data_IF_478933339430
#
_entry.id   IF_478933339430
#
_cell.length_a   1.000
_cell.length_b   1.000
_cell.length_c   1.000
_cell.angle_alpha   90.00
_cell.angle_beta   90.00
_cell.angle_gamma   90.00
#
_symmetry.space_group_name_H-M   'P 1'
#
loop_
_entity.id
_entity.type
_entity.pdbx_description
1 polymer ?
#
# COMPACT_ATOMS: atom_id res chain seq x y z
N UNK A 1 5.72 -24.05 10.93
CA UNK A 1 6.78 -22.58 10.48
C UNK A 1 6.17 -21.50 10.52
N UNK A 2 7.05 -20.45 10.99
CA UNK A 2 6.53 -19.11 10.97
C UNK A 2 7.21 -18.51 9.53
N UNK A 3 5.87 -18.13 9.17
CA UNK A 3 6.20 -17.19 7.56
C UNK A 3 5.23 -15.79 7.61
N UNK A 4 6.04 -14.86 7.00
CA UNK A 4 6.20 -13.61 7.43
C UNK A 4 5.45 -12.97 5.53
N UNK A 5 4.15 -12.39 5.55
CA UNK A 5 3.44 -12.01 4.41
C UNK A 5 3.34 -10.00 4.92
N UNK A 6 3.73 -9.69 3.59
CA UNK A 6 3.74 -8.37 3.35
C UNK A 6 2.03 -8.19 2.81
N UNK A 7 1.24 -7.69 3.55
CA UNK A 7 0.21 -7.53 3.30
C UNK A 7 -0.58 -6.45 2.07
N UNK A 8 0.30 -5.45 1.78
CA UNK A 8 -0.02 -4.33 1.52
C UNK A 8 0.90 -3.50 0.70
N UNK A 9 1.30 -3.78 -0.45
CA UNK A 9 1.64 -3.12 -1.62
C UNK A 9 1.34 -3.17 -3.13
N UNK A 10 1.99 -1.71 -3.43
CA UNK A 10 1.26 -1.51 -5.05
C UNK A 10 2.49 -1.28 -5.95
N UNK A 11 1.60 -1.74 -6.89
CA UNK A 11 2.74 -1.58 -8.51
C UNK A 11 2.47 -1.04 -9.38
N UNK A 12 3.11 0.07 -10.34
CA UNK A 12 2.45 1.26 -11.34
C UNK A 12 0.89 0.54 -11.50
N UNK A 13 0.65 -0.45 -11.18
CA UNK A 13 -0.78 -0.82 -11.95
C UNK A 13 -2.31 -0.14 -11.21
N UNK A 14 -1.42 0.41 -9.67
CA UNK A 14 -2.08 2.00 -8.95
C UNK A 14 -2.78 2.89 -9.76
N UNK A 15 -1.66 3.31 -10.68
CA UNK A 15 -2.09 4.50 -11.35
C UNK A 15 -1.29 5.70 -10.92
N UNK A 16 -2.56 6.90 -11.09
CA UNK A 16 -1.89 7.88 -10.64
C UNK A 16 -3.19 8.58 -9.14
N UNK A 17 -2.51 9.55 -8.36
CA UNK A 17 -3.21 10.46 -7.54
C UNK A 17 -4.08 10.69 -7.92
N UNK A 18 -4.90 11.23 -7.39
CA UNK A 18 -6.48 11.88 -7.43
C UNK A 18 -6.03 13.23 -6.45
N UNK A 19 -4.85 13.56 -6.16
CA UNK A 19 -4.54 15.08 -5.20
C UNK A 19 -4.93 16.25 -6.67
N UNK A 20 -6.40 16.64 -6.36
CA UNK A 20 -6.73 18.06 -7.07
C UNK A 20 -5.74 18.32 -8.29
N UNK A 21 -5.43 19.33 -8.28
CA UNK A 21 -3.82 20.00 -9.63
C UNK A 21 -3.11 19.23 -9.47
N UNK A 22 -2.19 18.24 -8.64
CA UNK A 22 -1.00 17.62 -8.85
C UNK A 22 -1.35 16.20 -9.16
N UNK A 23 -0.81 15.48 -10.16
CA UNK A 23 -1.63 14.35 -10.71
C UNK A 23 0.04 13.79 -11.12
N UNK A 24 0.24 13.04 -9.78
CA UNK A 24 1.83 12.07 -10.36
C UNK A 24 1.30 10.48 -10.35
N UNK A 25 2.12 9.60 -10.79
CA UNK A 25 1.89 8.23 -10.28
C UNK A 25 2.44 8.05 -8.61
N UNK A 26 1.27 6.94 -8.77
CA UNK A 26 1.46 6.51 -6.91
C UNK A 26 2.80 5.64 -6.98
N UNK A 27 2.92 4.65 -8.16
CA UNK A 27 4.32 3.99 -7.84
C UNK A 27 4.48 3.80 -9.13
N UNK A 28 5.73 3.57 -9.66
CA UNK A 28 6.53 3.30 -10.64
C UNK A 28 7.22 2.02 -10.69
N UNK A 29 7.21 1.24 -9.96
CA UNK A 29 7.47 0.28 -9.51
C UNK A 29 6.99 -1.15 -10.43
N UNK A 30 7.71 -2.20 -10.79
CA UNK A 30 6.88 -3.11 -11.55
C UNK A 30 6.72 -4.57 -10.34
N UNK A 31 5.46 -5.07 -10.84
CA UNK A 31 5.20 -6.56 -9.80
C UNK A 31 6.49 -7.37 -9.84
N UNK A 32 7.44 -7.21 -10.83
CA UNK A 32 8.76 -8.23 -10.32
C UNK A 32 9.56 -7.22 -9.67
N UNK A 33 9.84 -6.18 -9.43
CA UNK A 33 10.31 -5.50 -8.13
C UNK A 33 10.24 -5.72 -7.07
N UNK A 34 8.74 -5.83 -7.16
CA UNK A 34 8.16 -5.59 -5.80
C UNK A 34 8.30 -7.04 -5.13
N UNK A 35 8.78 -8.06 -6.05
CA UNK A 35 8.45 -9.68 -5.78
C UNK A 35 9.86 -9.86 -5.49
N UNK A 36 10.84 -8.98 -6.08
CA UNK A 36 12.32 -9.86 -6.08
C UNK A 36 12.62 -8.33 -4.26
N UNK A 37 12.06 -7.26 -4.14
CA UNK A 37 12.35 -6.54 -3.02
C UNK A 37 11.47 -7.31 -1.80
N UNK A 38 10.67 -8.04 -1.79
CA UNK A 38 9.84 -8.58 -0.34
C UNK A 38 11.02 -10.08 -0.23
N UNK A 39 11.19 -10.74 -1.57
CA UNK A 39 11.86 -11.73 -1.09
C UNK A 39 13.59 -12.01 -0.34
N UNK A 40 14.25 -10.45 -0.83
CA UNK A 40 15.16 -10.00 -0.24
C UNK A 40 14.75 -9.59 1.03
N UNK A 41 13.66 -8.90 1.47
CA UNK A 41 13.49 -8.52 3.00
C UNK A 41 12.85 -9.50 3.58
N UNK A 42 13.21 -10.62 3.25
CA UNK A 42 12.27 -11.97 3.78
C UNK A 42 11.34 -12.51 4.25
N UNK A 43 10.43 -11.84 3.32
CA UNK A 43 9.03 -12.22 3.28
C UNK A 43 9.14 -13.95 2.02
N UNK A 44 7.67 -14.59 2.55
CA UNK A 44 7.67 -15.48 2.23
C UNK A 44 6.52 -15.44 1.58
N UNK A 45 5.15 -14.23 1.55
CA UNK A 45 4.48 -14.07 0.72
C UNK A 45 3.91 -12.53 0.85
N UNK A 46 3.57 -12.52 0.06
CA UNK A 46 2.89 -10.92 -0.85
C UNK A 46 1.80 -10.68 -1.02
N UNK A 47 1.40 -9.81 -1.12
CA UNK A 47 -0.37 -9.09 -1.18
C UNK A 47 -0.23 -7.97 -2.15
N UNK A 48 0.03 -8.04 -3.23
CA UNK A 48 -0.42 -7.13 -3.82
C UNK A 48 -1.40 -6.47 -4.58
N UNK A 49 -1.98 -5.47 -3.88
CA UNK A 49 -3.18 -4.73 -3.33
C UNK A 49 -3.22 -3.26 -4.21
N UNK A 50 -2.72 -3.25 -5.04
CA UNK A 50 -2.89 -2.06 -6.49
C UNK A 50 -4.58 -1.26 -6.16
N UNK A 51 -4.75 0.18 -6.06
CA UNK A 51 -5.77 0.92 -6.05
C UNK A 51 -6.72 0.36 -7.44
N UNK A 52 -7.75 0.27 -6.88
CA UNK A 52 -8.92 -0.41 -8.09
C UNK A 52 -8.18 -1.42 -9.39
N UNK A 53 -7.32 -2.35 -8.84
CA UNK A 53 -6.63 -3.00 -9.93
C UNK A 53 -6.20 -4.44 -9.45
N UNK A 54 -6.44 -5.50 -10.54
CA UNK A 54 -5.85 -6.89 -9.86
C UNK A 54 -4.53 -7.25 -10.83
N UNK A 55 -4.40 -6.07 -11.93
CA UNK A 55 -3.60 -6.67 -12.70
C UNK A 55 -1.84 -7.23 -12.73
N UNK A 56 -1.25 -5.60 -11.49
CA UNK A 56 -0.15 -5.67 -10.95
C UNK A 56 0.06 -7.23 -9.75
N UNK A 57 -1.07 -7.75 -9.79
CA UNK A 57 -0.99 -9.38 -8.78
C UNK A 57 -1.14 -9.91 -8.88
N UNK A 58 -2.05 -10.15 -10.62
CA UNK A 58 -1.77 -11.10 -11.67
C UNK A 58 -0.24 -11.65 -12.53
N UNK A 59 0.24 -9.98 -12.52
CA UNK A 59 2.08 -10.18 -12.92
C UNK A 59 2.62 -10.86 -12.09
N UNK A 60 2.53 -10.38 -10.79
CA UNK A 60 3.69 -10.85 -10.22
C UNK A 60 3.46 -12.65 -9.51
N UNK A 61 1.91 -12.85 -9.36
CA UNK A 61 1.51 -14.08 -9.16
C UNK A 61 2.33 -15.17 -10.47
N UNK A 62 2.39 -14.54 -11.30
CA UNK A 62 2.91 -15.65 -12.63
C UNK A 62 4.45 -15.59 -12.88
N UNK A 63 4.94 -14.12 -12.03
CA UNK A 63 6.38 -14.02 -12.11
C UNK A 63 6.89 -14.90 -10.98
N UNK A 64 6.33 -14.38 -9.98
CA UNK A 64 6.89 -15.64 -8.49
C UNK A 64 7.11 -17.09 -8.77
N UNK A 65 6.11 -17.44 -9.47
CA UNK A 65 5.93 -19.11 -9.94
C UNK A 65 7.59 -19.83 -10.16
N UNK A 66 8.45 -19.23 -10.21
CA UNK A 66 10.01 -19.45 -10.42
C UNK A 66 10.62 -20.17 -8.93
N UNK A 67 9.93 -19.20 -7.75
CA UNK A 67 10.38 -19.35 -6.23
C UNK A 67 9.31 -20.42 -5.90
N UNK A 68 9.69 -21.45 -5.34
CA UNK A 68 9.23 -22.85 -4.55
C UNK A 68 9.11 -21.95 -2.86
N UNK A 69 9.88 -20.99 -2.31
CA UNK A 69 9.95 -20.64 -1.04
C UNK A 69 9.13 -19.28 -1.12
N UNK A 70 8.11 -19.29 -2.27
CA UNK A 70 7.45 -17.77 -2.23
C UNK A 70 6.45 -17.51 -2.70
N UNK A 71 5.00 -16.92 -2.43
CA UNK A 71 3.55 -16.87 -2.68
C UNK A 71 3.56 -15.18 -2.74
N UNK A 72 2.34 -14.91 -3.91
CA UNK A 72 2.07 -14.18 -4.33
C UNK A 72 0.52 -14.16 -4.30
N UNK A 73 -0.22 -13.22 -3.22
CA UNK A 73 -2.07 -13.42 -3.05
C UNK A 73 -2.28 -12.56 -3.95
N UNK A 74 -3.35 -12.93 -5.18
CA UNK A 74 -4.15 -11.31 -5.47
C UNK A 74 -5.12 -10.99 -4.54
N UNK A 75 -4.74 -9.39 -4.46
CA UNK A 75 -5.33 -8.51 -4.02
C UNK A 75 -5.80 -7.20 -4.72
N UNK A 76 -6.38 -6.36 -3.95
CA UNK A 76 -6.88 -5.14 -4.30
C UNK A 76 -7.22 -4.15 -3.19
N UNK A 77 -6.86 -2.71 -3.28
CA UNK A 77 -7.28 -2.08 -2.71
C UNK A 77 -8.07 -1.40 -3.19
N UNK A 78 -9.68 -1.84 -2.90
CA UNK A 78 -10.81 -0.84 -3.60
C UNK A 78 -10.99 0.41 -2.82
N UNK A 79 -11.31 1.47 -3.75
CA UNK A 79 -11.94 2.66 -3.65
C UNK A 79 -13.59 2.54 -3.96
N UNK A 80 -14.19 2.47 -2.33
CA UNK A 80 -15.44 2.63 -2.46
C UNK A 80 -15.84 3.69 -1.93
N UNK A 81 -17.20 4.14 -1.97
CA UNK A 81 -18.08 5.60 -1.49
C UNK A 81 -18.00 6.04 -0.55
N UNK A 82 -17.31 5.03 0.58
CA UNK A 82 -17.12 5.19 1.94
C UNK A 82 -15.75 5.20 2.89
N UNK A 83 -15.00 4.56 1.64
CA UNK A 83 -13.65 4.47 2.61
C UNK A 83 -13.05 3.72 1.18
N UNK A 84 -11.88 3.04 2.08
CA UNK A 84 -10.90 1.98 1.13
C UNK A 84 -11.00 0.78 2.10
N UNK A 85 -11.56 -0.60 1.24
CA UNK A 85 -10.92 -2.42 1.87
C UNK A 85 -10.09 -2.55 1.09
N UNK A 86 -9.11 -3.15 1.70
CA UNK A 86 -8.46 -4.74 1.04
C UNK A 86 -9.26 -5.86 1.02
N UNK A 87 -8.87 -6.55 -0.75
CA UNK A 87 -9.51 -7.76 -0.56
C UNK A 87 -8.27 -8.56 -0.99
N UNK A 88 -8.51 -9.88 -0.35
CA UNK A 88 -7.38 -10.93 -0.93
C UNK A 88 -8.16 -12.27 -1.21
N UNK A 89 -7.38 -12.93 -2.12
CA UNK A 89 -8.00 -13.96 -2.59
C UNK A 89 -8.76 -13.82 -3.92
N UNK A 90 -8.95 -12.21 -4.85
CA UNK A 90 -9.35 -12.51 -5.36
C UNK A 90 -9.30 -13.24 -6.90
N UNK A 91 -10.21 -13.42 -7.50
CA UNK A 91 -10.43 -14.06 -9.39
C UNK A 91 -10.59 -13.14 -10.04
N UNK A 92 -11.56 -11.73 -9.38
CA UNK A 92 -11.87 -11.00 -10.81
C UNK A 92 -11.70 -9.47 -10.06
N UNK A 93 -11.48 -8.28 -10.83
CA UNK A 93 -11.51 -7.18 -10.11
C UNK A 93 -12.67 -6.39 -9.61
N UNK A 94 -13.11 -6.09 -8.47
CA UNK A 94 -14.12 -5.50 -7.78
C UNK A 94 -14.14 -3.86 -8.50
N UNK A 95 -15.51 -3.58 -9.19
CA UNK A 95 -15.18 -2.01 -9.62
C UNK A 95 -14.82 -0.92 -8.55
N UNK A 96 -14.22 0.18 -8.61
CA UNK A 96 -14.23 1.39 -7.75
C UNK A 96 -15.71 2.04 -7.67
N UNK A 97 -16.00 2.55 -6.66
CA UNK A 97 -16.93 3.40 -6.58
C UNK A 97 -18.56 3.09 -6.22
N UNK A 98 -18.41 1.64 -5.60
CA UNK A 98 -19.46 1.02 -5.33
C UNK A 98 -19.93 2.05 -3.88
N UNK A 99 -21.08 1.59 -3.04
CA UNK A 99 -21.05 1.80 -1.46
C UNK A 99 -20.09 0.26 -0.90
N UNK A 100 -20.04 0.85 0.58
CA UNK A 100 -19.03 -0.45 0.92
C UNK A 100 -19.59 -1.56 1.49
N UNK A 101 -21.12 -1.50 1.56
CA UNK A 101 -21.95 -2.94 1.27
C UNK A 101 -21.70 -3.61 -0.08
N UNK A 102 -21.96 -3.12 -0.83
CA UNK A 102 -22.33 -4.03 -2.34
C UNK A 102 -20.51 -4.38 -2.43
N UNK A 103 -19.96 -3.98 -2.00
CA UNK A 103 -18.17 -3.96 -2.57
C UNK A 103 -18.05 -5.13 -1.53
N UNK A 104 -18.25 -5.22 0.05
CA UNK A 104 -18.43 -6.40 0.57
C UNK A 104 -19.14 -7.70 0.18
N UNK A 105 -20.24 -7.41 -0.39
CA UNK A 105 -20.84 -8.48 -0.74
C UNK A 105 -20.32 -8.86 -2.62
N UNK A 106 -19.64 -8.14 -3.26
CA UNK A 106 -19.03 -8.78 -4.56
C UNK A 106 -17.58 -9.75 -3.75
N UNK A 107 -16.87 -8.97 -2.62
CA UNK A 107 -15.92 -9.64 -1.65
C UNK A 107 -16.20 -10.80 -1.66
N UNK A 108 -17.47 -11.05 -0.88
CA UNK A 108 -17.84 -12.31 -0.31
C UNK A 108 -17.85 -13.65 -1.82
N UNK A 109 -19.22 -12.95 -2.33
CA UNK A 109 -19.06 -13.90 -3.78
C UNK A 109 -17.79 -14.49 -4.07
N UNK A 110 -17.03 -14.06 -4.10
CA UNK A 110 -15.44 -14.86 -4.86
C UNK A 110 -14.81 -15.15 -3.89
N UNK A 111 -15.52 -15.63 -2.57
CA UNK A 111 -14.92 -16.38 -1.61
C UNK A 111 -13.55 -15.81 -0.90
N UNK A 112 -13.02 -14.33 -0.96
CA UNK A 112 -12.13 -13.44 -0.49
C UNK A 112 -12.82 -12.90 0.64
N UNK A 113 -11.21 -12.43 1.39
CA UNK A 113 -11.36 -11.63 2.73
C UNK A 113 -11.21 -10.54 2.49
N UNK A 114 -11.94 -9.71 3.20
CA UNK A 114 -11.82 -7.80 3.34
C UNK A 114 -11.56 -7.32 4.55
N UNK A 115 -10.38 -6.97 4.56
CA UNK A 115 -9.61 -6.16 5.27
C UNK A 115 -9.36 -4.40 5.47
N UNK A 116 -9.85 -3.71 6.68
CA UNK A 116 -9.60 -2.13 6.67
C UNK A 116 -8.25 -1.85 6.46
N UNK A 117 -7.45 -0.99 5.26
CA UNK A 117 -6.43 -0.91 5.50
C UNK A 117 -6.41 0.71 6.14
N UNK A 118 -5.20 0.80 6.79
CA UNK A 118 -4.85 2.10 7.46
C UNK A 118 -6.45 2.75 8.27
N UNK A 119 -7.23 2.05 9.17
CA UNK A 119 -8.83 2.63 9.17
C UNK A 119 -8.74 4.16 10.07
N UNK A 120 -8.22 4.35 10.70
CA UNK A 120 -7.78 5.80 11.35
C UNK A 120 -7.38 6.79 10.44
N UNK A 121 -6.80 6.51 9.77
CA UNK A 121 -5.96 7.65 8.68
C UNK A 121 -6.44 8.87 9.01
N UNK A 122 -5.84 9.84 8.80
CA UNK A 122 -6.56 11.38 9.30
C UNK A 122 -6.50 12.05 8.04
N UNK A 123 -5.56 11.47 6.80
CA UNK A 123 -5.22 12.20 5.59
C UNK A 123 -5.52 11.39 4.32
N UNK A 124 -6.51 10.22 4.59
CA UNK A 124 -6.72 9.27 3.30
C UNK A 124 -8.11 9.25 3.18
N UNK A 125 -8.31 8.27 2.29
CA UNK A 125 -10.21 7.88 2.61
C UNK A 125 -10.20 6.52 3.91
N UNK A 126 -11.14 6.50 4.88
CA UNK A 126 -10.72 5.59 5.86
C UNK A 126 -12.08 5.39 6.57
N UNK A 127 -12.44 4.40 6.66
CA UNK A 127 -13.70 3.76 7.22
C UNK A 127 -13.71 4.22 8.35
N UNK A 128 -12.88 4.48 9.62
CA UNK A 128 -13.14 4.58 10.58
C UNK A 128 -14.19 3.55 11.58
N UNK A 129 -15.00 4.11 12.52
CA UNK A 129 -15.53 3.43 13.49
C UNK A 129 -16.68 2.62 12.79
N UNK A 130 -16.65 2.60 11.05
CA UNK A 130 -17.99 1.96 10.39
C UNK A 130 -17.27 0.58 10.37
N UNK A 131 -15.57 0.34 10.33
CA UNK A 131 -15.91 -1.32 10.69
C UNK A 131 -16.13 -2.05 11.34
N UNK A 132 -16.64 -1.51 12.59
CA UNK A 132 -17.40 -1.55 13.85
C UNK A 132 -18.73 -2.56 12.87
N UNK A 133 -19.46 -1.93 12.04
CA UNK A 133 -20.92 -2.50 11.55
C UNK A 133 -20.66 -3.40 10.31
N UNK A 134 -19.15 -3.78 9.78
CA UNK A 134 -18.99 -4.68 8.86
C UNK A 134 -18.67 -5.84 9.11
N UNK A 135 -18.71 -6.65 8.10
CA UNK A 135 -18.71 -8.10 8.61
C UNK A 135 -16.91 -8.19 8.12
N UNK A 136 -15.74 -8.00 8.51
CA UNK A 136 -14.22 -7.96 8.17
C UNK A 136 -13.41 -8.79 8.53
N UNK A 137 -12.92 -9.71 7.97
CA UNK A 137 -12.02 -10.55 8.12
C UNK A 137 -10.80 -10.02 9.33
N UNK A 138 -10.55 -9.10 8.89
CA UNK A 138 -9.20 -8.36 9.38
C UNK A 138 -9.02 -6.61 9.65
N UNK A 139 -8.36 -6.20 10.02
CA UNK A 139 -7.84 -4.76 10.36
C UNK A 139 -6.52 -4.21 10.50
N UNK A 140 -5.86 -3.58 9.77
CA UNK A 140 -4.16 -2.85 9.67
C UNK A 140 -4.16 -2.02 11.21
N UNK A 141 -3.76 -3.16 11.61
CA UNK A 141 -3.21 -2.22 13.41
C UNK A 141 -1.88 -2.02 12.99
N UNK A 142 -0.95 -1.78 12.20
CA UNK A 142 0.04 -1.39 12.15
C UNK A 142 0.24 -1.14 10.68
N UNK A 143 0.41 -0.17 10.09
CA UNK A 143 0.71 0.31 8.75
C UNK A 143 2.02 1.38 8.28
N UNK A 144 2.68 0.36 7.37
CA UNK A 144 4.11 1.10 7.28
C UNK A 144 4.42 2.62 6.48
N UNK A 145 3.47 2.34 5.79
CA UNK A 145 3.04 3.67 5.40
C UNK A 145 3.25 5.11 5.62
N UNK A 146 2.21 5.57 6.50
CA UNK A 146 1.71 5.87 8.06
C UNK A 146 2.85 6.36 8.96
N UNK A 147 3.73 7.46 8.88
CA UNK A 147 4.54 8.34 9.04
C UNK A 147 3.98 8.36 10.83
N UNK A 148 2.93 9.33 10.60
CA UNK A 148 2.00 9.55 11.87
C UNK A 148 1.59 8.95 13.01
N UNK A 149 2.13 8.94 14.42
CA UNK A 149 1.84 7.51 14.92
C UNK A 149 0.62 7.95 15.48
N UNK A 150 -0.42 8.82 15.00
CA UNK A 150 -2.34 8.50 15.48
C UNK A 150 -2.65 7.78 14.90
N UNK A 151 -2.71 7.07 13.39
CA UNK A 151 -3.13 6.13 12.80
C UNK A 151 -3.20 4.75 12.95
N UNK A 152 -2.14 4.23 13.58
CA UNK A 152 -1.88 3.02 13.99
C UNK A 152 -1.69 2.77 15.70
N UNK A 153 -2.09 3.77 16.68
CA UNK A 153 -1.74 3.86 17.52
C UNK A 153 -3.45 3.66 17.87
N UNK A 154 -4.64 4.54 17.66
CA UNK A 154 -5.80 4.44 17.41
C UNK A 154 -6.20 2.85 16.51
N UNK A 155 -6.19 2.23 15.28
CA UNK A 155 -5.79 1.35 15.03
C UNK A 155 -5.69 -0.13 16.36
N UNK A 156 -4.73 0.31 16.91
CA UNK A 156 -4.82 -1.17 17.90
C UNK A 156 -5.13 -0.66 19.51
N UNK A 157 -5.78 0.63 19.74
CA UNK A 157 -6.48 1.02 20.76
C UNK A 157 -7.82 0.71 20.29
N UNK A 158 -8.36 0.51 19.27
CA UNK A 158 -9.83 -0.12 18.98
C UNK A 158 -9.75 -1.60 18.61
N UNK A 159 -8.38 -2.28 18.14
CA UNK A 159 -8.37 -3.34 17.90
C UNK A 159 -8.46 -4.28 19.26
N UNK A 160 -7.94 -3.24 20.29
CA UNK A 160 -7.54 -4.28 21.74
C UNK A 160 -9.05 -4.17 22.65
N UNK A 161 -9.66 -2.95 21.99
CA UNK A 161 -11.32 -2.82 22.68
C UNK A 161 -11.86 -3.79 22.37
N UNK A 162 -11.92 -4.36 20.80
CA UNK A 162 -12.92 -5.34 20.41
C UNK A 162 -12.26 -7.03 20.15
N UNK A 163 -11.79 -7.97 21.29
CA UNK A 163 -10.96 -9.23 21.49
C UNK A 163 -11.63 -9.92 20.70
N UNK A 164 -10.92 -10.56 19.88
CA UNK A 164 -11.52 -11.80 19.00
C UNK A 164 -12.65 -11.26 17.63
N UNK A 165 -12.68 -9.88 17.48
CA UNK A 165 -13.65 -9.35 16.14
C UNK A 165 -12.75 -9.69 14.95
N UNK A 166 -11.45 -9.10 14.97
CA UNK A 166 -10.64 -8.91 13.72
C UNK A 166 -9.45 -9.89 13.67
N UNK A 167 -8.90 -10.14 12.58
CA UNK A 167 -7.29 -10.50 13.00
C UNK A 167 -6.61 -9.04 13.05
N UNK A 168 -5.41 -8.90 13.56
CA UNK A 168 -4.05 -7.68 13.06
C UNK A 168 -3.65 -8.21 12.01
N UNK A 169 -3.54 -7.31 11.39
CA UNK A 169 -2.30 -7.37 10.00
C UNK A 169 -1.61 -5.98 10.05
N UNK A 170 -0.41 -6.19 9.51
CA UNK A 170 0.48 -5.19 9.07
C UNK A 170 0.78 -5.07 8.15
N UNK A 171 0.77 -4.14 7.11
CA UNK A 171 1.47 -4.24 5.54
C UNK A 171 2.45 -2.98 5.63
N UNK A 172 2.69 -3.08 4.35
CA UNK A 172 4.29 -1.64 4.28
C UNK A 172 3.43 -0.63 3.69
N UNK A 173 2.31 -0.91 2.96
CA UNK A 173 1.84 0.33 2.12
C UNK A 173 2.81 0.61 1.23
N UNK A 174 3.61 -0.33 0.15
CA UNK A 174 4.76 0.01 0.29
C UNK A 174 4.46 0.96 -1.49
N UNK A 175 5.02 2.07 -2.16
CA UNK A 175 4.73 2.52 -3.20
C UNK A 175 5.74 2.14 -3.82
N UNK A 176 7.21 1.70 -3.89
CA UNK A 176 8.13 1.83 -3.89
C UNK A 176 9.06 0.43 -3.12
N UNK A 177 9.91 -0.34 -4.08
CA UNK A 177 11.22 -1.14 -3.35
C UNK A 177 11.70 -0.79 -2.41
N UNK A 178 11.81 0.47 -1.74
CA UNK A 178 12.64 0.84 -0.55
C UNK A 178 12.05 0.31 0.55
N UNK A 179 10.51 0.26 0.88
CA UNK A 179 9.86 0.36 1.93
C UNK A 179 8.98 -1.18 1.93
N UNK A 180 8.95 -2.08 0.70
CA UNK A 180 8.76 -3.56 0.58
C UNK A 180 8.94 -4.14 1.57
N UNK A 181 8.68 -5.05 2.10
CA UNK A 181 8.82 -5.54 3.55
C UNK A 181 9.43 -5.23 4.77
N UNK A 182 9.51 -3.96 5.27
CA UNK A 182 9.02 -3.36 6.22
C UNK A 182 8.54 -3.52 7.28
N UNK A 183 7.00 -3.72 6.90
CA UNK A 183 6.05 -4.27 7.79
C UNK A 183 5.20 -5.86 7.25
N UNK A 184 5.17 -6.21 7.89
CA UNK A 184 4.26 -7.80 7.56
C UNK A 184 4.27 -7.95 8.87
N UNK A 185 2.97 -9.34 8.42
CA UNK A 185 2.18 -10.01 9.02
C UNK A 185 2.49 -10.98 9.43
N UNK A 186 3.12 -12.22 10.49
CA UNK A 186 3.11 -13.26 10.70
C UNK A 186 2.50 -13.66 11.05
N UNK A 187 2.31 -15.40 10.36
CA UNK A 187 1.58 -16.72 10.63
C UNK A 187 1.81 -18.03 10.44
N UNK A 188 1.60 -18.83 11.11
CA UNK A 188 1.96 -20.13 11.24
C UNK A 188 1.17 -21.10 9.85
N UNK A 189 2.51 -21.59 8.57
CA UNK A 189 2.44 -22.19 7.91
C UNK A 189 2.94 -21.40 6.62
N UNK A 190 2.68 -22.01 5.35
CA UNK A 190 2.99 -21.26 4.25
C UNK A 190 2.01 -20.86 2.93
N UNK A 191 2.12 -20.04 2.00
CA UNK A 191 1.61 -19.95 1.42
C UNK A 191 0.05 -19.20 1.75
N UNK A 192 -1.02 -19.17 0.43
CA UNK A 192 -2.26 -18.23 0.39
C UNK A 192 -2.73 -19.24 1.33
N UNK A 193 -3.33 -20.31 1.51
CA UNK A 193 -4.33 -20.78 2.16
C UNK A 193 -3.69 -20.99 3.89
N UNK A 194 -2.69 -21.44 4.11
CA UNK A 194 -2.31 -21.34 5.56
C UNK A 194 -2.67 -19.86 5.94
N UNK A 195 -2.24 -18.82 4.98
CA UNK A 195 -2.37 -17.16 5.39
C UNK A 195 -3.80 -17.26 5.56
N UNK A 196 -4.72 -17.32 4.71
CA UNK A 196 -5.99 -16.91 4.67
C UNK A 196 -6.44 -17.78 5.93
N UNK A 197 -6.08 -19.02 6.01
CA UNK A 197 -6.52 -19.82 7.46
C UNK A 197 -6.08 -18.76 8.81
N UNK A 198 -4.93 -18.32 9.00
CA UNK A 198 -4.61 -17.57 10.02
C UNK A 198 -5.27 -16.16 10.27
N UNK A 199 -5.98 -15.52 9.59
CA UNK A 199 -6.58 -14.32 9.12
C UNK A 199 -8.11 -15.07 9.77
N UNK A 200 -8.79 -15.60 9.21
CA UNK A 200 -9.99 -16.62 9.99
C UNK A 200 -10.17 -16.82 11.21
N UNK A 201 -8.83 -17.75 11.12
CA UNK A 201 -8.76 -17.96 12.92
C UNK A 201 -8.07 -16.86 13.71
N UNK A 202 -7.78 -15.20 13.16
CA UNK A 202 -7.23 -14.48 13.89
C UNK A 202 -6.05 -14.73 14.53
N UNK A 203 -5.07 -15.60 14.36
CA UNK A 203 -3.76 -15.92 14.43
C UNK A 203 -2.97 -15.64 13.93
N UNK A 204 -2.78 -14.14 13.71
CA UNK A 204 -1.92 -13.47 13.00
C UNK A 204 -1.02 -12.17 13.71
N UNK A 205 -0.14 -11.90 13.85
CA UNK A 205 0.54 -11.34 14.58
C UNK A 205 1.58 -10.10 13.55
N UNK A 206 1.18 -8.72 13.87
CA UNK A 206 1.57 -7.93 13.09
C UNK A 206 3.04 -7.04 13.68
N UNK A 207 3.59 -7.02 12.52
CA UNK A 207 5.28 -6.61 12.36
C UNK A 207 5.53 -5.59 11.74
N UNK A 208 6.92 -4.98 12.09
CA UNK A 208 7.67 -4.15 11.79
C UNK A 208 7.39 -2.50 12.09
N UNK A 209 8.04 -1.65 11.40
CA UNK A 209 8.39 -0.37 11.89
C UNK A 209 7.49 0.49 10.43
N UNK A 210 7.59 1.99 10.90
CA UNK A 210 7.18 2.86 10.27
C UNK A 210 8.32 3.12 9.05
N UNK A 211 8.15 3.74 7.72
CA UNK A 211 9.16 3.89 6.93
C UNK A 211 10.08 5.01 7.55
N UNK A 212 11.18 5.16 7.41
CA UNK A 212 11.78 6.09 7.31
C UNK A 212 11.82 7.42 6.10
N UNK A 213 11.46 8.86 6.37
CA UNK A 213 11.56 9.96 5.90
C UNK A 213 12.43 9.84 4.52
N UNK A 214 13.31 9.28 4.77
CA UNK A 214 14.33 9.03 3.55
C UNK A 214 13.71 8.15 2.60
N UNK A 215 12.92 7.29 2.81
CA UNK A 215 12.50 6.41 1.80
C UNK A 215 11.37 7.00 0.99
N UNK A 216 10.91 8.14 1.43
CA UNK A 216 9.57 9.03 0.88
C UNK A 216 10.14 9.80 0.11
N UNK A 217 11.56 10.28 0.51
CA UNK A 217 11.97 11.30 -0.55
C UNK A 217 12.78 10.31 -1.84
N UNK A 218 13.60 9.53 -1.91
CA UNK A 218 13.93 8.57 -2.79
C UNK A 218 12.52 8.16 -3.83
N UNK A 219 11.32 7.53 -3.09
CA UNK A 219 10.27 7.08 -3.69
C UNK A 219 9.86 8.35 -4.57
N UNK A 220 10.20 9.77 -4.02
CA UNK A 220 9.05 10.99 -4.41
C UNK A 220 10.22 11.12 -6.12
N UNK A 221 11.52 10.99 -5.70
CA UNK A 221 12.77 11.46 -6.53
C UNK A 221 12.41 10.60 -7.81
N UNK A 222 12.31 9.32 -7.43
CA UNK A 222 11.95 7.95 -8.62
C UNK A 222 10.83 8.80 -8.94
N UNK A 223 9.80 8.19 -8.93
CA UNK A 223 8.58 8.51 -9.23
C UNK A 223 8.52 9.72 -10.37
N UNK A 224 8.94 11.02 -9.98
CA UNK A 224 9.39 12.32 -10.60
C UNK A 224 10.57 11.71 -11.64
N UNK A 225 11.24 10.85 -11.93
CA UNK A 225 12.59 11.28 -12.76
C UNK A 225 12.00 9.85 -13.85
N UNK A 226 11.32 9.32 -13.13
CA UNK A 226 10.49 8.00 -14.13
C UNK A 226 9.71 8.45 -15.02
N UNK A 227 9.02 9.16 -14.38
CA UNK A 227 7.46 10.04 -15.06
C UNK A 227 8.10 11.00 -16.15
N UNK A 228 9.36 11.83 -15.74
CA UNK A 228 9.74 12.90 -17.24
C UNK A 228 10.60 11.72 -18.17
N UNK A 229 11.45 10.66 -17.76
CA UNK A 229 11.80 9.83 -19.11
C UNK A 229 10.54 9.38 -20.09
N UNK A 230 9.52 9.13 -19.46
CA UNK A 230 8.48 8.35 -19.85
C UNK A 230 7.49 9.53 -20.67
N UNK A 231 8.00 10.84 -20.10
CA UNK A 231 7.11 12.31 -20.96
C UNK A 231 7.96 12.36 -21.96
N UNK A 232 9.77 12.37 -21.72
CA UNK A 232 10.79 12.61 -23.06
C UNK A 232 10.17 11.66 -23.86
N UNK A 233 10.24 10.43 -23.86
CA UNK A 233 10.24 9.65 -24.72
C UNK A 233 8.90 10.02 -25.45
N UNK A 234 7.84 9.95 -24.81
CA UNK A 234 6.64 9.88 -25.57
C UNK A 234 6.27 11.42 -26.61
N UNK A 235 7.29 12.46 -26.53
CA UNK A 235 7.46 13.50 -26.76
C UNK A 235 8.12 13.94 -28.10
N UNK A 236 9.12 12.70 -27.95
CA UNK A 236 10.08 12.36 -29.39
C UNK A 236 9.46 10.69 -30.18
N UNK A 237 8.34 10.18 -29.76
CA UNK A 237 7.81 9.25 -30.40
C UNK A 237 8.13 8.04 -30.12
N UNK A 238 9.40 7.72 -28.85
CA UNK A 238 10.36 6.81 -28.41
C UNK A 238 9.44 5.91 -27.43
N UNK A 239 8.12 6.33 -26.82
CA UNK A 239 7.29 5.75 -25.80
C UNK A 239 6.58 4.65 -26.56
N UNK A 240 6.80 3.22 -26.42
CA UNK A 240 6.14 2.41 -26.60
C UNK A 240 4.57 2.11 -26.45
N UNK A 241 3.60 1.92 -26.91
CA UNK A 241 2.46 1.93 -26.37
C UNK A 241 2.47 0.33 -25.25
N UNK A 242 1.53 0.78 -24.45
CA UNK A 242 1.97 -0.48 -23.29
C UNK A 242 0.42 -0.50 -22.99
N UNK A 243 -0.82 -0.37 -23.34
CA UNK A 243 -2.20 -1.02 -23.23
C UNK A 243 -2.85 -1.25 -21.45
N UNK A 244 -1.58 -2.24 -21.34
CA UNK A 244 -1.53 -3.08 -19.72
C UNK A 244 -1.17 -2.04 -18.54
N UNK A 245 -0.68 -0.88 -19.09
CA UNK A 245 -0.12 0.03 -18.45
C UNK A 245 -0.46 1.25 -18.49
N UNK A 246 -1.32 2.09 -17.02
CA UNK A 246 -1.89 2.57 -16.67
C UNK A 246 -1.36 4.00 -16.92
N UNK A 247 0.23 3.93 -16.63
CA UNK A 247 0.58 5.16 -16.34
C UNK A 247 1.32 5.31 -17.77
N UNK A 248 1.64 4.62 -18.92
CA UNK A 248 2.27 4.76 -20.09
C UNK A 248 0.66 5.07 -20.83
N UNK A 249 -0.44 4.60 -20.57
CA UNK A 249 -1.58 5.13 -21.10
C UNK A 249 -1.60 6.63 -21.12
N UNK A 250 -1.70 6.61 -19.87
CA UNK A 250 -2.02 7.94 -19.48
C UNK A 250 -1.05 9.42 -19.84
N UNK A 251 0.24 8.83 -19.85
CA UNK A 251 1.28 9.92 -20.49
C UNK A 251 1.33 9.83 -22.26
N UNK A 252 0.87 9.09 -22.56
CA UNK A 252 0.77 9.14 -24.18
C UNK A 252 -0.41 9.80 -24.64
N UNK A 253 -1.36 9.57 -23.28
CA UNK A 253 -2.92 10.57 -24.02
C UNK A 253 -2.67 12.75 -23.44
N UNK A 254 -1.60 12.55 -22.89
CA UNK A 254 -1.65 13.60 -22.12
C UNK A 254 -1.25 15.04 -23.82
N UNK A 255 -1.72 15.89 -23.63
CA UNK A 255 -1.18 17.19 -24.47
C UNK A 255 0.35 17.39 -24.45
N UNK A 256 0.82 18.07 -25.79
CA UNK A 256 2.28 18.30 -25.36
C UNK A 256 2.54 19.43 -24.38
N UNK A 257 2.08 19.94 -24.24
CA UNK A 257 1.86 21.37 -23.15
C UNK A 257 2.00 20.93 -22.40
N UNK A 258 1.14 19.49 -21.78
CA UNK A 258 1.34 18.92 -20.48
C UNK A 258 2.83 18.11 -20.19
N UNK A 259 3.04 17.78 -21.39
CA UNK A 259 4.69 16.81 -20.95
C UNK A 259 5.52 17.84 -20.51
N UNK A 260 5.94 18.61 -21.56
CA UNK A 260 6.43 19.68 -21.45
C UNK A 260 6.89 20.34 -19.80
N UNK A 261 5.63 20.99 -19.80
CA UNK A 261 5.17 21.70 -17.93
C UNK A 261 5.64 20.62 -17.16
N UNK A 262 5.64 19.09 -16.99
CA UNK A 262 5.74 18.36 -16.17
C UNK A 262 7.07 17.65 -16.09
N UNK A 263 8.06 17.62 -17.52
CA UNK A 263 9.38 17.39 -17.34
C UNK A 263 10.29 19.11 -16.80
N UNK A 264 9.35 19.67 -16.64
CA UNK A 264 10.23 21.52 -16.36
C UNK A 264 9.78 21.34 -14.78
N UNK A 265 8.64 20.89 -14.64
CA UNK A 265 8.31 21.17 -13.07
C UNK A 265 8.96 19.98 -12.21
N UNK A 266 9.29 19.05 -12.71
CA UNK A 266 9.78 17.99 -11.98
C UNK A 266 11.38 18.60 -12.00
N UNK A 267 11.92 18.62 -13.15
CA UNK A 267 13.11 19.32 -13.02
C UNK A 267 13.67 20.59 -12.18
N UNK A 268 12.72 21.32 -11.73
CA UNK A 268 12.64 22.22 -10.47
C UNK A 268 12.58 21.57 -8.88
N UNK A 269 11.77 20.72 -9.20
CA UNK A 269 11.41 19.44 -7.93
C UNK A 269 12.76 18.56 -7.76
N UNK A 270 13.66 18.24 -8.71
CA UNK A 270 14.65 17.53 -8.77
C UNK A 270 16.08 18.11 -8.35
N UNK A 271 15.67 19.45 -8.13
CA UNK A 271 16.80 20.12 -7.51
C UNK A 271 16.99 20.20 -6.00
N UNK A 272 18.41 19.65 -5.69
CA UNK A 272 18.82 19.55 -3.97
C UNK A 272 18.45 21.06 -3.41
N UNK A 273 17.94 21.38 -2.43
CA UNK A 273 17.59 20.43 -0.80
C UNK A 273 15.56 20.32 -1.58
N UNK A 274 15.13 20.71 -2.53
CA UNK A 274 13.87 20.74 -2.63
C UNK A 274 12.80 19.31 -2.24
N UNK A 275 13.26 18.29 -2.71
CA UNK A 275 12.62 17.05 -2.22
C UNK A 275 12.68 16.86 -0.97
N UNK A 276 13.95 17.39 0.07
CA UNK A 276 14.03 17.09 0.91
C UNK A 276 13.53 17.85 1.76
N UNK A 277 13.54 19.24 1.66
CA UNK A 277 12.46 20.38 2.50
C UNK A 277 11.10 19.66 2.28
N UNK A 278 10.55 19.39 1.21
CA UNK A 278 9.34 19.08 1.23
C UNK A 278 9.40 18.13 1.93
N UNK A 279 9.48 16.60 1.91
CA UNK A 279 9.31 15.44 2.58
C UNK A 279 9.67 15.79 4.37
N UNK A 280 10.20 16.42 4.48
CA UNK A 280 10.30 17.25 5.96
C UNK A 280 9.52 18.04 6.32
N UNK A 281 8.90 19.00 5.56
CA UNK A 281 8.01 19.55 5.99
C UNK A 281 6.67 19.32 6.05
N UNK A 282 6.28 17.93 5.08
CA UNK A 282 5.11 17.22 5.31
C UNK A 282 5.02 16.02 6.46
N UNK A 283 6.09 15.75 7.02
CA UNK A 283 6.77 14.53 8.19
C UNK A 283 6.61 15.71 9.21
N UNK A 284 6.74 16.98 9.26
CA UNK A 284 6.46 17.61 10.62
C UNK A 284 4.92 18.39 10.75
N UNK A 285 4.56 18.55 9.51
CA UNK A 285 3.04 18.35 9.52
C UNK A 285 2.19 17.58 9.96
N UNK A 286 2.54 16.43 9.14
CA UNK A 286 1.48 15.39 10.18
C UNK A 286 2.28 14.76 11.59
N UNK A 287 3.34 14.57 12.17
CA UNK A 287 3.70 14.92 13.10
C UNK A 287 2.56 15.49 14.12
N UNK A 288 2.70 17.19 13.95
CA UNK A 288 2.18 17.75 14.83
C UNK A 288 0.92 17.78 14.92
N UNK A 289 -0.32 17.38 13.63
CA UNK A 289 -1.22 16.84 13.86
C UNK A 289 -1.63 15.94 14.71
N UNK A 290 -0.68 14.67 13.98
CA UNK A 290 -0.85 13.60 15.23
C UNK A 290 -0.69 13.82 16.57
N UNK A 291 0.31 14.41 17.19
CA UNK A 291 0.78 14.91 18.45
C UNK A 291 -0.55 15.47 19.05
N UNK A 292 -1.67 16.30 18.15
CA UNK A 292 -2.84 16.89 18.39
C UNK A 292 -3.78 15.89 18.61
N UNK A 293 -4.07 15.17 18.13
CA UNK A 293 -4.97 13.98 17.94
C UNK A 293 -4.64 13.13 19.31
N UNK A 294 -3.20 12.88 19.12
CA UNK A 294 -3.13 11.69 20.53
C UNK A 294 -3.13 12.26 21.59
N UNK A 295 -2.85 13.41 22.01
CA UNK A 295 -3.50 14.39 23.12
C UNK A 295 -4.77 14.33 23.75
N UNK A 296 -5.86 13.64 22.46
CA UNK A 296 -6.92 13.62 22.80
C UNK A 296 -7.41 12.15 23.34
N UNK A 297 -6.45 11.14 22.81
CA UNK A 297 -6.98 9.97 23.58
C UNK A 297 -5.39 9.55 24.73
N UNK A 298 -5.73 9.50 25.41
CA UNK A 298 -5.14 8.72 27.10
C UNK A 298 -4.52 6.96 26.49
N UNK A 299 -3.50 7.08 25.83
CA UNK A 299 -3.19 5.59 25.59
C UNK A 299 -1.57 5.41 25.24
N UNK A 300 -0.67 4.83 26.11
CA UNK A 300 0.40 4.67 25.57
C UNK A 300 0.69 3.09 24.49
N UNK A 301 1.29 3.50 23.46
CA UNK A 301 1.27 1.94 22.92
C UNK A 301 2.80 1.27 23.53
N UNK A 302 2.02 -0.43 23.77
CA UNK A 302 2.87 -1.72 23.96
C UNK A 302 3.68 -1.64 22.47
N UNK A 303 4.95 -1.66 22.84
CA UNK A 303 5.94 -2.36 21.69
C UNK A 303 5.99 -3.50 21.57
N UNK A 304 5.25 -4.32 20.16
CA UNK A 304 5.14 -5.53 19.85
C UNK A 304 6.87 -5.90 20.06
N UNK A 305 6.89 -7.17 20.55
CA UNK A 305 8.64 -7.73 20.83
C UNK A 305 8.94 -8.31 19.21
N UNK A 306 8.17 -7.76 18.66
CA UNK A 306 8.57 -8.96 17.32
C UNK A 306 10.26 -8.42 17.13
N UNK A 307 11.09 -9.76 16.26
CA UNK A 307 12.43 -9.83 16.16
C UNK A 307 12.48 -8.40 14.61
N UNK A 308 13.16 -7.39 15.00
CA UNK A 308 13.97 -6.59 13.91
C UNK A 308 14.15 -7.26 12.60
N UNK A 309 13.68 -6.87 11.39
CA UNK A 309 14.72 -7.21 10.13
C UNK A 309 15.94 -7.21 10.17
N UNK A 310 16.89 -8.03 9.58
CA UNK A 310 18.02 -7.53 9.23
C UNK A 310 18.45 -6.20 8.73
N UNK A 311 19.34 -5.87 9.56
CA UNK A 311 19.74 -4.34 8.90
C UNK A 311 20.89 -4.75 7.82
N UNK A 312 20.91 -4.64 6.77
CA UNK A 312 21.70 -4.49 5.52
C UNK A 312 21.86 -3.58 5.23
#
# INVERSE_FOLDING_TARGET
MISRADTHVHTYYSGTTNYKALRFPESVTTPQEQVEAARENGMNLLCITDHDAIKGALVAREYAKQYEDFTVVIGEEITTADGEVLAYGLNELIPPGLSIEDTMDRIRSQDALAVAPHPYSFYLNWLKDRIKDLDLDGIETLNGGHVDKFTNTKAQMVFKKNPGRWAALSGSDAHSTYTTGYNWTEFDGFGEEDFRHAIIKKKTIPCGRPAPVITQVQWSIRVVTDAQVMMAKALVGKLEPMPDNPLVTKILSLPTVKKVAGIIGGSIYLIPPIPYIGAFAATRWLEKKSQALLNQIEYKLEVSNCPKPPIK
#
